data_IF_628719890488
#
_entry.id   IF_628719890488
#
_cell.length_a   1.000
_cell.length_b   1.000
_cell.length_c   1.000
_cell.angle_alpha   90.00
_cell.angle_beta   90.00
_cell.angle_gamma   90.00
#
_symmetry.space_group_name_H-M   'P 1'
#
loop_
_entity.id
_entity.type
_entity.pdbx_description
1 polymer ?
#
# COMPACT_ATOMS: atom_id res chain seq x y z
N UNK A 1 -18.52 27.12 36.48
CA UNK A 1 -17.69 26.52 35.66
C UNK A 1 -18.63 26.16 34.19
N UNK A 2 -17.92 26.83 32.97
CA UNK A 2 -18.53 26.67 31.55
C UNK A 2 -18.32 25.33 31.15
N UNK A 3 -18.69 24.13 31.12
CA UNK A 3 -18.43 22.60 30.08
C UNK A 3 -17.76 22.92 29.49
N UNK A 4 -16.35 22.11 28.96
CA UNK A 4 -15.93 22.15 28.21
C UNK A 4 -16.35 21.45 27.28
N UNK A 5 -16.48 22.24 25.71
CA UNK A 5 -16.53 21.72 24.19
C UNK A 5 -16.12 20.43 23.89
N UNK A 6 -15.08 20.34 24.06
CA UNK A 6 -13.87 19.64 24.04
C UNK A 6 -14.31 17.98 24.44
N UNK A 7 -14.58 17.07 23.29
CA UNK A 7 -14.66 15.55 23.22
C UNK A 7 -13.08 15.08 22.83
N UNK A 8 -13.13 14.35 24.11
CA UNK A 8 -11.76 13.60 24.27
C UNK A 8 -11.38 12.23 23.33
N UNK A 9 -12.74 11.83 22.85
CA UNK A 9 -12.90 10.35 22.08
C UNK A 9 -13.64 10.96 21.16
N UNK A 10 -13.26 11.65 19.95
CA UNK A 10 -14.36 12.10 19.14
C UNK A 10 -15.03 10.95 18.04
N UNK A 11 -16.30 10.67 17.74
CA UNK A 11 -16.85 9.71 16.87
C UNK A 11 -17.51 10.84 15.79
N UNK A 12 -17.37 9.48 14.13
CA UNK A 12 -18.51 9.96 13.66
C UNK A 12 -18.88 8.72 13.13
N UNK A 13 -20.27 8.77 12.95
CA UNK A 13 -21.21 7.94 12.65
C UNK A 13 -20.65 7.57 11.11
N UNK A 14 -20.45 6.22 11.05
CA UNK A 14 -20.03 5.60 9.48
C UNK A 14 -21.32 5.45 8.82
N UNK A 15 -21.84 5.75 7.42
CA UNK A 15 -23.28 5.04 6.95
C UNK A 15 -22.02 4.22 5.49
N UNK A 16 -22.18 2.72 6.28
CA UNK A 16 -21.86 1.54 5.47
C UNK A 16 -21.69 0.30 6.10
N UNK A 17 -21.08 -0.67 5.12
CA UNK A 17 -21.00 -1.78 6.06
C UNK A 17 -19.28 -1.91 6.67
N UNK A 18 -19.37 -2.53 7.93
CA UNK A 18 -18.09 -2.61 7.99
C UNK A 18 -17.42 -3.92 8.10
N UNK A 19 -16.58 -4.42 7.19
CA UNK A 19 -16.18 -5.95 7.99
C UNK A 19 -14.70 -5.96 8.26
N UNK A 20 -14.92 -7.18 9.03
CA UNK A 20 -13.36 -7.41 10.18
C UNK A 20 -13.10 -9.20 9.46
N UNK A 21 -11.74 -9.36 9.34
CA UNK A 21 -11.36 -10.92 9.22
C UNK A 21 -10.70 -11.06 7.57
N UNK A 22 -9.95 -11.81 7.61
CA UNK A 22 -9.32 -12.01 5.96
C UNK A 22 -10.20 -12.64 5.12
N UNK A 23 -10.97 -13.50 5.65
CA UNK A 23 -12.05 -14.46 5.48
C UNK A 23 -12.49 -14.26 4.46
N UNK A 24 -13.72 -12.89 5.29
CA UNK A 24 -14.61 -12.47 4.38
C UNK A 24 -14.15 -10.95 4.07
N UNK A 25 -13.00 -10.71 4.23
CA UNK A 25 -12.75 -9.34 3.26
C UNK A 25 -12.56 -10.02 2.19
N UNK A 26 -11.31 -10.95 1.70
CA UNK A 26 -11.14 -11.67 0.27
C UNK A 26 -12.60 -12.14 -0.49
N UNK A 27 -13.75 -12.75 0.43
CA UNK A 27 -14.57 -13.71 -0.11
C UNK A 27 -15.50 -12.21 -0.83
N UNK A 28 -15.67 -11.14 -0.10
CA UNK A 28 -15.93 -10.35 -0.42
C UNK A 28 -15.81 -9.38 -1.81
N UNK A 29 -14.57 -9.47 -1.62
CA UNK A 29 -13.76 -9.05 -3.35
C UNK A 29 -13.54 -10.18 -4.22
N UNK A 30 -13.60 -11.12 -3.85
CA UNK A 30 -13.99 -12.68 -4.94
C UNK A 30 -14.91 -11.92 -5.63
N UNK A 31 -16.28 -11.76 -4.93
CA UNK A 31 -18.17 -11.67 -4.95
C UNK A 31 -17.99 -10.18 -6.45
N UNK A 32 -17.11 -8.92 -5.66
CA UNK A 32 -16.90 -7.93 -6.44
C UNK A 32 -16.25 -7.85 -7.67
N UNK A 33 -15.27 -8.99 -7.89
CA UNK A 33 -14.50 -8.44 -8.82
C UNK A 33 -15.37 -9.43 -9.81
N UNK A 34 -16.32 -10.60 -9.83
CA UNK A 34 -17.50 -10.42 -10.99
C UNK A 34 -16.74 -11.31 -12.42
N UNK A 35 -16.35 -10.15 -13.14
CA UNK A 35 -16.49 -10.50 -14.71
C UNK A 35 -14.74 -9.89 -14.90
N UNK A 36 -14.41 -8.54 -13.73
CA UNK A 36 -13.09 -8.74 -13.96
C UNK A 36 -11.71 -9.54 -13.10
N UNK A 37 -10.65 -9.93 -14.21
CA UNK A 37 -9.81 -11.31 -13.79
C UNK A 37 -9.03 -10.69 -12.74
N UNK A 38 -8.86 -8.93 -12.91
CA UNK A 38 -7.56 -8.36 -12.10
C UNK A 38 -8.28 -8.11 -10.83
N UNK A 39 -7.22 -7.87 -10.09
CA UNK A 39 -7.23 -7.21 -8.75
C UNK A 39 -6.28 -6.80 -7.50
N UNK A 40 -5.91 -5.38 -7.89
CA UNK A 40 -4.93 -4.76 -7.36
C UNK A 40 -4.95 -4.43 -6.44
N UNK A 41 -4.18 -5.32 -5.13
CA UNK A 41 -4.33 -4.09 -3.88
C UNK A 41 -2.97 -3.33 -3.82
N UNK A 42 -3.23 -2.26 -3.96
CA UNK A 42 -2.03 -1.26 -3.16
C UNK A 42 -2.37 -0.72 -2.10
N UNK A 43 -0.69 -1.04 -1.58
CA UNK A 43 -0.52 -1.18 -0.10
C UNK A 43 0.15 0.37 0.16
N UNK A 44 -0.14 1.11 0.73
CA UNK A 44 0.60 2.48 1.15
C UNK A 44 1.53 1.40 2.35
N UNK A 45 2.05 2.88 3.21
CA UNK A 45 3.75 3.14 3.95
C UNK A 45 3.07 2.60 4.80
N UNK A 46 3.59 1.37 5.83
CA UNK A 46 2.85 0.68 7.09
C UNK A 46 2.22 -0.44 7.01
N UNK A 47 2.30 -0.58 6.31
CA UNK A 47 1.01 -2.04 5.79
C UNK A 47 1.97 -3.27 5.49
N UNK A 48 1.87 -4.12 6.85
CA UNK A 48 2.23 -5.44 6.61
C UNK A 48 2.04 -6.54 5.31
N UNK A 49 3.41 -5.93 4.60
CA UNK A 49 2.60 -6.25 3.10
C UNK A 49 2.49 -7.86 3.14
N UNK A 50 3.65 -8.70 4.03
CA UNK A 50 3.78 -10.30 3.97
C UNK A 50 2.38 -10.60 4.73
N UNK A 51 1.85 -10.13 5.79
CA UNK A 51 1.12 -10.66 6.36
C UNK A 51 -1.06 -10.44 5.04
N UNK A 52 -1.03 -9.87 4.34
CA UNK A 52 -1.51 -9.38 3.16
C UNK A 52 -1.43 -10.25 1.90
N UNK A 53 0.02 -10.73 1.37
CA UNK A 53 -0.10 -11.50 0.95
C UNK A 53 -0.04 -13.07 1.30
N UNK A 54 0.24 -13.19 2.63
CA UNK A 54 -0.17 -14.89 3.36
C UNK A 54 -1.44 -14.65 2.98
N UNK A 55 -2.53 -13.51 3.19
CA UNK A 55 -3.81 -13.98 3.59
C UNK A 55 -4.60 -13.96 2.20
N UNK A 56 -3.83 -13.35 1.10
CA UNK A 56 -4.35 -14.00 -0.24
C UNK A 56 -3.88 -15.08 -0.58
N UNK A 57 -2.47 -15.71 -0.68
CA UNK A 57 -2.31 -16.96 -0.67
C UNK A 57 -2.85 -17.87 -0.17
N UNK A 58 -3.38 -17.70 0.68
CA UNK A 58 -4.54 -19.01 1.40
C UNK A 58 -5.82 -18.92 1.05
N UNK A 59 -6.38 -17.58 1.21
CA UNK A 59 -7.95 -17.65 0.54
C UNK A 59 -8.19 -17.09 -0.83
N UNK A 60 -7.23 -17.14 -1.81
CA UNK A 60 -7.58 -16.61 -3.00
C UNK A 60 -7.30 -17.55 -4.03
N UNK A 61 -7.95 -18.26 -4.98
CA UNK A 61 -7.86 -19.74 -5.64
C UNK A 61 -7.19 -19.32 -6.97
N UNK A 62 -6.62 -17.69 -6.72
CA UNK A 62 -5.70 -17.61 -8.06
C UNK A 62 -4.50 -17.47 -8.25
N UNK A 63 -4.37 -16.61 -9.30
CA UNK A 63 -2.40 -16.23 -9.17
C UNK A 63 -1.92 -14.83 -8.27
N UNK A 64 -1.25 -15.12 -7.35
CA UNK A 64 -1.15 -13.83 -6.75
C UNK A 64 0.57 -14.02 -6.86
N UNK A 65 0.62 -12.36 -7.43
CA UNK A 65 1.89 -11.58 -8.17
C UNK A 65 2.22 -10.38 -6.86
N UNK A 66 3.67 -10.31 -6.93
CA UNK A 66 4.32 -9.33 -5.86
C UNK A 66 4.77 -8.04 -6.44
N UNK A 67 4.11 -7.00 -6.52
CA UNK A 67 4.97 -6.10 -7.08
C UNK A 67 6.62 -5.85 -6.63
N UNK A 68 6.76 -6.30 -5.57
CA UNK A 68 8.53 -6.11 -5.11
C UNK A 68 9.41 -7.14 -6.03
N UNK A 69 8.79 -7.54 -6.53
CA UNK A 69 9.52 -8.95 -7.77
C UNK A 69 10.05 -8.03 -8.82
N UNK A 70 8.79 -7.13 -9.41
CA UNK A 70 8.98 -6.37 -10.32
C UNK A 70 9.69 -5.07 -10.25
N UNK A 71 10.64 -4.71 -8.80
CA UNK A 71 11.33 -3.43 -8.89
C UNK A 71 12.99 -3.69 -9.35
N UNK A 72 13.33 -2.67 -9.81
CA UNK A 72 14.88 -2.63 -9.97
C UNK A 72 15.85 -3.16 -8.67
N UNK A 73 16.41 -3.29 -9.26
CA UNK A 73 17.92 -3.99 -8.24
C UNK A 73 18.16 -3.19 -7.02
N UNK A 74 18.08 -3.17 -5.46
CA UNK A 74 18.68 -2.31 -4.61
C UNK A 74 19.69 -1.38 -4.76
N UNK A 75 20.75 -1.44 -5.75
CA UNK A 75 21.46 -0.71 -6.05
C UNK A 75 21.02 0.09 -7.10
N UNK A 76 20.64 -0.15 -7.87
CA UNK A 76 20.10 0.78 -8.54
C UNK A 76 18.96 1.64 -8.13
N UNK A 77 18.32 1.32 -6.92
CA UNK A 77 17.49 1.96 -6.54
C UNK A 77 18.09 2.86 -5.72
N UNK A 78 19.41 2.62 -4.82
CA UNK A 78 19.73 3.57 -4.27
C UNK A 78 20.97 4.99 -4.89
N UNK A 79 21.66 4.20 -6.57
CA UNK A 79 22.10 5.38 -7.29
C UNK A 79 20.81 6.38 -7.44
N UNK A 80 19.48 5.80 -8.07
CA UNK A 80 18.48 7.03 -8.69
C UNK A 80 18.22 8.01 -7.30
N UNK A 81 18.03 7.40 -5.89
CA UNK A 81 17.60 8.21 -4.98
C UNK A 81 19.12 9.10 -4.08
N UNK A 82 19.88 8.34 -4.46
CA UNK A 82 21.09 9.00 -3.79
C UNK A 82 21.51 10.69 -3.75
N UNK A 83 21.23 11.17 -5.27
CA UNK A 83 20.94 12.45 -4.85
C UNK A 83 20.41 13.10 -4.32
N UNK A 84 19.04 12.93 -3.58
CA UNK A 84 18.03 13.05 -3.08
C UNK A 84 18.64 13.22 -0.94
N UNK A 85 19.36 12.45 -1.08
CA UNK A 85 20.19 11.74 0.40
C UNK A 85 20.59 13.09 0.22
N UNK A 86 21.23 13.43 1.91
CA UNK A 86 21.99 14.15 2.45
C UNK A 86 22.75 13.17 3.39
N UNK A 87 23.85 14.34 3.93
CA UNK A 87 24.30 13.98 5.41
C UNK A 87 23.70 14.24 7.46
N UNK A 88 22.39 14.52 6.67
CA UNK A 88 21.51 14.60 7.64
C UNK A 88 20.50 13.32 7.59
N UNK A 89 20.54 12.86 8.73
CA UNK A 89 19.95 11.55 8.97
C UNK A 89 18.49 11.71 8.71
N UNK A 90 18.16 12.81 8.91
CA UNK A 90 16.85 13.04 9.09
C UNK A 90 16.22 13.76 7.89
N UNK A 91 17.03 14.72 7.16
CA UNK A 91 16.72 15.53 5.83
C UNK A 91 17.41 15.17 4.76
N UNK A 92 16.17 15.44 3.84
CA UNK A 92 16.71 14.75 2.41
C UNK A 92 15.94 15.98 1.46
N UNK A 93 16.32 16.09 -0.29
CA UNK A 93 15.79 16.61 -0.67
C UNK A 93 14.55 16.00 -0.80
N UNK A 94 13.58 16.80 -1.06
CA UNK A 94 12.32 16.34 -2.22
C UNK A 94 12.34 15.39 -3.89
N UNK A 95 11.80 14.56 -3.45
CA UNK A 95 12.30 13.91 -4.57
C UNK A 95 10.80 13.61 -5.90
N UNK A 96 11.68 13.74 -7.08
CA UNK A 96 10.17 14.40 -8.13
C UNK A 96 9.94 12.37 -8.23
N UNK A 97 10.92 11.92 -8.14
CA UNK A 97 10.86 10.53 -8.54
C UNK A 97 9.22 10.08 -8.39
N UNK A 98 8.77 9.22 -9.81
CA UNK A 98 7.60 8.56 -9.73
C UNK A 98 7.68 7.13 -8.75
N UNK A 99 6.47 6.15 -8.72
CA UNK A 99 6.40 4.73 -8.10
C UNK A 99 6.84 4.11 -9.78
N UNK A 100 7.00 4.55 -10.85
CA UNK A 100 7.35 4.09 -12.04
C UNK A 100 8.98 4.13 -12.27
N UNK A 101 9.38 4.67 -11.95
CA UNK A 101 11.16 4.79 -11.41
C UNK A 101 11.39 3.64 -10.78
N UNK A 102 10.82 3.19 -9.71
CA UNK A 102 11.84 2.39 -9.03
C UNK A 102 11.34 0.33 -9.84
N UNK A 103 10.55 0.98 -10.78
CA UNK A 103 9.83 -0.46 -11.31
C UNK A 103 11.33 -0.67 -12.61
N UNK A 104 11.25 -2.22 -12.57
CA UNK A 104 12.14 -2.30 -13.87
C UNK A 104 11.11 -2.94 -15.07
N UNK A 105 11.46 -2.07 -15.83
CA UNK A 105 10.55 -1.54 -16.87
C UNK A 105 10.06 -3.02 -17.99
N UNK A 106 11.34 -3.92 -17.95
CA UNK A 106 11.26 -5.36 -18.47
C UNK A 106 10.85 -6.61 -18.05
N UNK A 107 10.48 -6.02 -16.72
CA UNK A 107 10.32 -7.27 -15.76
C UNK A 107 8.03 -6.56 -15.80
N UNK A 108 8.19 -5.51 -15.81
CA UNK A 108 6.17 -5.13 -15.90
C UNK A 108 6.01 -5.21 -17.31
N UNK A 109 6.91 -5.41 -18.06
CA UNK A 109 6.43 -5.31 -19.52
C UNK A 109 5.92 -7.15 -19.41
N UNK A 110 6.67 -7.92 -19.30
CA UNK A 110 6.57 -9.22 -18.90
C UNK A 110 5.64 -9.62 -18.19
N UNK A 111 5.42 -9.21 -17.06
CA UNK A 111 4.09 -8.98 -16.30
C UNK A 111 2.82 -8.81 -16.76
N UNK A 112 2.90 -7.82 -17.34
CA UNK A 112 1.16 -7.17 -17.86
C UNK A 112 1.28 -8.63 -19.11
N UNK A 113 2.19 -8.85 -19.72
CA UNK A 113 1.84 -9.80 -21.08
C UNK A 113 1.37 -11.03 -19.91
N UNK A 114 1.78 -11.31 -18.85
CA UNK A 114 1.47 -12.78 -18.04
C UNK A 114 0.08 -12.08 -17.72
N UNK A 115 -0.17 -11.07 -17.43
CA UNK A 115 -1.97 -10.50 -17.21
C UNK A 115 -2.70 -10.62 -17.94
N UNK A 116 -2.39 -10.40 -19.25
CA UNK A 116 -3.26 -10.36 -20.23
C UNK A 116 -3.27 -11.66 -21.16
N UNK A 117 -2.59 -12.91 -21.02
CA UNK A 117 -2.60 -13.94 -21.24
C UNK A 117 -2.97 -15.14 -20.36
N UNK A 118 -3.61 -14.78 -18.78
CA UNK A 118 -3.92 -15.57 -18.01
C UNK A 118 -5.54 -15.59 -18.06
N UNK A 119 -5.83 -17.03 -17.59
CA UNK A 119 -7.38 -17.39 -17.75
C UNK A 119 -8.15 -17.04 -16.79
N UNK A 120 -7.14 -17.59 -15.42
CA UNK A 120 -7.73 -17.64 -14.31
C UNK A 120 -7.30 -16.02 -13.42
N UNK A 121 -7.91 -15.91 -12.27
CA UNK A 121 -7.96 -14.53 -11.92
C UNK A 121 -6.57 -14.43 -10.88
N UNK A 122 -6.39 -13.09 -10.92
CA UNK A 122 -4.92 -12.57 -10.63
C UNK A 122 -5.24 -11.55 -9.31
N UNK A 123 -4.42 -11.62 -8.66
CA UNK A 123 -4.21 -10.44 -7.65
C UNK A 123 -2.62 -10.42 -7.85
N UNK A 124 -2.64 -8.94 -7.69
CA UNK A 124 -1.05 -7.87 -8.00
C UNK A 124 -0.85 -7.44 -6.67
N UNK A 125 -0.38 -7.10 -5.37
CA UNK A 125 -0.05 -7.09 -4.47
C UNK A 125 1.14 -6.07 -3.95
N UNK A 126 0.87 -5.23 -3.56
CA UNK A 126 2.22 -4.16 -3.28
C UNK A 126 1.85 -2.73 -3.69
N UNK A 127 2.95 -2.02 -2.87
CA UNK A 127 3.15 -0.56 -3.15
C UNK A 127 3.13 -0.42 -4.99
N UNK A 128 2.41 0.54 -5.38
CA UNK A 128 2.42 0.44 -6.50
C UNK A 128 1.35 -0.49 -7.66
N UNK A 129 1.01 -1.23 -6.67
CA UNK A 129 0.19 -2.32 -7.46
C UNK A 129 -0.74 -2.04 -8.59
N UNK A 130 -1.27 -1.22 -8.88
CA UNK A 130 -2.18 -0.13 -9.19
C UNK A 130 -1.63 0.45 -10.53
N UNK A 131 -0.25 0.50 -10.48
CA UNK A 131 0.19 1.24 -11.73
C UNK A 131 1.00 -0.63 -12.53
N UNK A 132 0.90 -1.18 -12.41
CA UNK A 132 1.20 -2.51 -12.80
C UNK A 132 0.10 -2.93 -13.63
N UNK A 133 -1.43 -2.80 -12.44
CA UNK A 133 -2.24 -3.52 -13.35
C UNK A 133 -3.12 -2.87 -14.34
N UNK A 134 -4.04 -3.30 -15.04
CA UNK A 134 -4.56 -2.88 -16.42
C UNK A 134 -5.80 -1.69 -16.25
N UNK A 135 -6.10 -1.10 -16.84
CA UNK A 135 -7.00 0.40 -16.17
C UNK A 135 -8.13 -0.42 -16.04
N UNK A 136 -9.43 -1.65 -16.51
CA UNK A 136 -9.78 -1.97 -16.36
C UNK A 136 -10.02 -3.05 -14.78
N UNK A 137 -8.86 -3.38 -14.00
CA UNK A 137 -8.83 -3.97 -12.79
C UNK A 137 -9.41 -3.43 -11.65
N UNK A 138 -9.78 -4.12 -10.83
CA UNK A 138 -10.25 -3.95 -9.23
C UNK A 138 -9.04 -3.01 -8.65
N UNK A 139 -9.82 -1.91 -8.18
CA UNK A 139 -8.38 -1.45 -7.28
C UNK A 139 -9.06 -1.13 -5.57
N UNK A 140 -8.32 -1.66 -4.51
CA UNK A 140 -8.37 -2.41 -3.16
C UNK A 140 -7.27 -1.12 -2.93
N UNK A 141 -7.17 -0.06 -2.01
CA UNK A 141 -6.33 0.39 -0.96
C UNK A 141 -6.09 0.32 -0.34
N UNK A 142 -5.23 -0.65 0.72
CA UNK A 142 -5.07 -0.93 1.86
C UNK A 142 -3.73 -0.25 2.50
N UNK A 143 -4.42 0.72 3.87
CA UNK A 143 -3.42 1.32 4.43
C UNK A 143 -3.50 0.94 5.80
N UNK A 144 -2.54 1.43 7.00
CA UNK A 144 -2.44 0.96 8.19
C UNK A 144 -3.46 1.92 8.79
N UNK A 145 -3.75 1.20 10.01
CA UNK A 145 -4.74 2.36 11.34
C UNK A 145 -3.33 3.77 11.10
N UNK A 146 -4.17 4.95 11.15
CA UNK A 146 -3.87 6.67 12.02
C UNK A 146 -3.12 6.22 12.88
N UNK A 147 -3.88 5.23 13.85
CA UNK A 147 -3.04 5.07 15.47
C UNK A 147 -1.23 4.51 15.06
N UNK A 148 -1.34 3.61 13.94
CA UNK A 148 0.13 2.98 14.00
C UNK A 148 0.95 4.53 13.15
N UNK A 149 1.17 5.18 12.43
CA UNK A 149 1.19 6.44 11.61
C UNK A 149 1.55 7.49 12.74
N UNK A 150 0.29 7.85 13.54
CA UNK A 150 0.43 8.71 14.55
C UNK A 150 1.60 8.33 15.98
N UNK A 151 1.70 6.59 15.66
CA UNK A 151 2.56 6.60 17.24
C UNK A 151 4.07 6.70 16.80
N UNK A 152 4.65 6.85 15.35
CA UNK A 152 5.97 6.62 15.18
C UNK A 152 5.92 8.10 14.74
N UNK A 153 4.91 9.35 14.28
CA UNK A 153 5.43 10.35 14.26
C UNK A 153 5.29 10.93 15.51
N UNK A 154 4.80 10.64 16.62
CA UNK A 154 4.47 10.82 18.31
C UNK A 154 5.86 10.76 18.86
N UNK A 155 6.36 9.77 18.30
CA UNK A 155 8.04 9.92 18.93
C UNK A 155 8.52 10.72 18.46
N UNK A 156 9.32 10.99 17.40
CA UNK A 156 9.90 11.67 16.79
C UNK A 156 9.57 13.01 16.70
N UNK A 157 8.49 13.24 16.67
CA UNK A 157 7.83 14.94 16.49
C UNK A 157 7.55 15.40 18.01
N UNK A 158 7.72 14.51 18.88
CA UNK A 158 7.29 14.96 20.03
C UNK A 158 8.82 15.69 21.29
N UNK A 159 10.19 15.15 20.27
CA UNK A 159 11.01 15.90 20.88
C UNK A 159 11.63 16.64 20.14
N UNK A 160 10.93 17.19 19.28
CA UNK A 160 11.28 18.37 18.20
C UNK A 160 10.31 19.37 18.03
N UNK A 161 8.91 19.01 18.26
CA UNK A 161 7.62 20.16 18.49
C UNK A 161 7.49 20.69 19.48
N UNK A 162 7.76 20.12 20.60
CA UNK A 162 7.44 20.52 21.87
C UNK A 162 7.82 21.87 22.35
N UNK A 163 7.14 22.70 22.47
CA UNK A 163 7.79 24.04 23.22
C UNK A 163 8.07 24.27 24.68
N UNK A 164 8.23 22.47 25.03
CA UNK A 164 8.79 22.60 26.65
C UNK A 164 9.86 21.60 26.39
N UNK A 165 10.74 22.12 26.36
CA UNK A 165 11.91 21.62 26.29
C UNK A 165 12.92 22.21 27.47
#
# INVERSE_FOLDING_TARGET
MRKANYDKFPSTKLTGMLVQGWDIIISMLKEKMDARKVLAVDLYTGVYEEEVLDAFSKEFSGRVMNVRDLMKPEKEIQTLTERFMTEDVLFGYVTNLKLEDYLDADKVAAARKQISEAKDAIVIIGTGASVVAPQDAMVVYARSEERRVGKECFAVCRSRWSPYH
#
